data_IF_301513599096
#
_entry.id   IF_301513599096
#
_cell.length_a   1.000
_cell.length_b   1.000
_cell.length_c   1.000
_cell.angle_alpha   90.00
_cell.angle_beta   90.00
_cell.angle_gamma   90.00
#
_symmetry.space_group_name_H-M   'P 1'
#
loop_
_entity.id
_entity.type
_entity.pdbx_description
1 polymer ?
#
# COMPACT_ATOMS: atom_id res chain seq x y z
N UNK A 1 -15.51 -18.71 -26.62
CA UNK A 1 -16.58 -17.41 -27.37
C UNK A 1 -16.84 -16.27 -26.10
N UNK A 2 -16.99 -16.57 -24.93
CA UNK A 2 -17.10 -15.82 -23.56
C UNK A 2 -15.75 -15.05 -23.46
N UNK A 3 -14.50 -15.92 -22.91
CA UNK A 3 -13.16 -15.32 -22.11
C UNK A 3 -12.53 -14.69 -23.38
N UNK A 4 -12.45 -15.01 -24.86
CA UNK A 4 -11.73 -14.10 -25.85
C UNK A 4 -12.17 -12.86 -25.91
N UNK A 5 -13.54 -12.54 -25.68
CA UNK A 5 -13.75 -11.05 -25.61
C UNK A 5 -13.64 -10.38 -24.56
N UNK A 6 -13.36 -11.25 -23.54
CA UNK A 6 -12.48 -10.33 -21.99
C UNK A 6 -11.09 -9.70 -22.84
N UNK A 7 -10.32 -10.57 -22.64
CA UNK A 7 -9.13 -10.58 -23.33
C UNK A 7 -9.20 -9.39 -24.49
N UNK A 8 -10.14 -9.45 -25.29
CA UNK A 8 -9.86 -7.75 -26.51
C UNK A 8 -9.91 -6.90 -25.75
N UNK A 9 -10.90 -6.41 -24.63
CA UNK A 9 -11.33 -5.24 -24.07
C UNK A 9 -10.16 -5.20 -22.66
N UNK A 10 -9.82 -5.97 -22.27
CA UNK A 10 -7.80 -5.93 -21.70
C UNK A 10 -7.41 -5.55 -22.70
N UNK A 11 -7.35 -5.92 -23.66
CA UNK A 11 -5.49 -5.86 -24.73
C UNK A 11 -6.22 -4.28 -25.11
N UNK A 12 -7.27 -3.96 -25.59
CA UNK A 12 -7.27 -2.55 -26.06
C UNK A 12 -6.92 -1.03 -24.86
N UNK A 13 -7.58 -1.70 -23.62
CA UNK A 13 -7.40 -1.15 -22.68
C UNK A 13 -5.75 -0.93 -22.43
N UNK A 14 -4.94 -1.86 -22.27
CA UNK A 14 -3.66 -1.91 -22.37
C UNK A 14 -2.63 -1.18 -23.32
N UNK A 15 -2.98 -1.05 -24.33
CA UNK A 15 -2.59 -0.34 -25.43
C UNK A 15 -2.82 0.93 -25.15
N UNK A 16 -3.92 1.69 -25.01
CA UNK A 16 -4.15 2.94 -24.46
C UNK A 16 -3.72 3.35 -23.04
N UNK A 17 -3.34 2.42 -22.06
CA UNK A 17 -2.64 3.10 -20.88
C UNK A 17 -0.63 2.89 -21.59
N UNK A 18 -0.45 2.00 -22.31
CA UNK A 18 0.79 2.43 -22.96
C UNK A 18 1.29 3.55 -24.14
N UNK A 19 0.32 4.26 -24.44
CA UNK A 19 -0.11 5.61 -25.27
C UNK A 19 0.11 6.53 -24.22
N UNK A 20 -0.06 6.42 -23.04
CA UNK A 20 0.29 7.21 -21.75
C UNK A 20 1.44 6.97 -21.36
N UNK A 21 2.62 6.16 -21.79
CA UNK A 21 3.88 6.03 -21.06
C UNK A 21 4.20 5.20 -20.30
N UNK A 22 2.78 4.66 -19.69
CA UNK A 22 2.96 3.55 -18.54
C UNK A 22 3.64 2.00 -18.86
N UNK A 23 4.73 1.64 -18.07
CA UNK A 23 5.30 0.47 -17.83
C UNK A 23 4.19 -0.32 -18.04
N UNK A 24 4.52 -1.85 -18.35
CA UNK A 24 4.07 -3.03 -18.27
C UNK A 24 3.80 -3.39 -17.40
N UNK A 25 4.37 -3.72 -16.34
CA UNK A 25 4.30 -3.97 -14.70
C UNK A 25 2.80 -3.27 -14.48
N UNK A 26 2.87 -1.92 -14.35
CA UNK A 26 2.14 -0.99 -14.30
C UNK A 26 0.68 -0.75 -14.58
N UNK A 27 0.63 -1.65 -15.94
CA UNK A 27 -0.73 -1.59 -16.85
C UNK A 27 -0.84 -2.89 -16.20
N UNK A 28 -0.34 -3.59 -15.96
CA UNK A 28 -0.60 -5.29 -15.80
C UNK A 28 -1.26 -5.08 -14.22
N UNK A 29 -0.81 -4.37 -13.08
CA UNK A 29 -1.64 -3.95 -11.96
C UNK A 29 -2.21 -3.26 -11.54
N UNK A 30 -2.84 -2.46 -12.69
CA UNK A 30 -3.99 -1.77 -12.97
C UNK A 30 -4.89 -1.66 -13.97
N UNK A 31 -4.78 -3.35 -14.59
CA UNK A 31 -6.07 -4.80 -15.20
C UNK A 31 -6.34 -5.96 -14.26
N UNK A 32 -5.33 -6.06 -12.83
CA UNK A 32 -5.51 -6.90 -11.92
C UNK A 32 -5.02 -8.56 -12.46
N UNK A 33 -3.64 -8.44 -13.83
CA UNK A 33 -3.48 -9.04 -14.12
C UNK A 33 -1.81 -9.38 -14.05
N UNK A 34 -1.25 -10.95 -13.90
CA UNK A 34 0.03 -10.78 -14.04
C UNK A 34 0.72 -10.11 -15.65
N UNK A 35 1.63 -9.58 -15.31
CA UNK A 35 2.46 -9.22 -16.40
C UNK A 35 2.79 -10.28 -17.55
N UNK A 36 3.35 -11.24 -17.22
CA UNK A 36 3.36 -12.52 -18.43
C UNK A 36 2.23 -12.76 -18.94
N UNK A 37 1.08 -12.97 -18.37
CA UNK A 37 -0.07 -13.13 -18.82
C UNK A 37 -0.74 -12.02 -20.00
N UNK A 38 -0.26 -10.88 -19.31
CA UNK A 38 -0.71 -9.70 -19.98
C UNK A 38 -0.07 -9.52 -21.26
N UNK A 39 1.22 -9.96 -21.17
CA UNK A 39 2.26 -9.56 -22.15
C UNK A 39 2.56 -10.91 -23.48
N UNK A 40 1.97 -11.83 -22.34
CA UNK A 40 2.05 -13.31 -23.84
C UNK A 40 0.92 -12.65 -24.71
N UNK A 41 -0.58 -12.36 -24.33
CA UNK A 41 -1.77 -12.22 -24.54
C UNK A 41 -1.76 -10.89 -25.76
N UNK A 42 -1.00 -9.88 -25.72
CA UNK A 42 -0.43 -8.64 -26.12
C UNK A 42 0.67 -9.21 -27.17
N UNK A 43 1.49 -9.83 -27.47
CA UNK A 43 2.52 -10.54 -28.09
C UNK A 43 1.70 -10.92 -29.41
N UNK A 44 0.49 -12.55 -28.93
CA UNK A 44 0.00 -13.28 -29.46
C UNK A 44 -0.79 -12.62 -30.53
N UNK A 45 -1.14 -11.31 -30.28
CA UNK A 45 -2.29 -10.24 -31.36
C UNK A 45 -1.10 -9.23 -32.40
N UNK A 46 0.14 -9.41 -31.62
CA UNK A 46 1.44 -8.37 -32.82
C UNK A 46 1.99 -9.37 -33.88
N UNK A 47 1.63 -10.97 -33.94
CA UNK A 47 2.26 -11.40 -34.60
C UNK A 47 1.29 -11.88 -35.69
N UNK A 48 1.60 -11.67 -36.84
CA UNK A 48 0.56 -11.47 -38.13
C UNK A 48 0.35 -12.82 -38.27
N UNK A 49 -0.52 -13.29 -37.61
CA UNK A 49 -1.16 -14.98 -38.34
C UNK A 49 -1.39 -14.99 -39.95
N UNK A 50 -0.69 -14.51 -40.81
CA UNK A 50 -0.81 -15.25 -42.16
C UNK A 50 0.51 -15.93 -42.79
N UNK A 51 0.01 -17.41 -43.26
CA UNK A 51 1.03 -17.90 -43.97
C UNK A 51 1.21 -17.66 -45.18
N UNK A 52 1.97 -17.19 -46.55
CA UNK A 52 2.90 -17.53 -47.38
C UNK A 52 4.12 -17.76 -47.49
N UNK A 53 4.79 -18.23 -47.70
CA UNK A 53 5.14 -19.30 -48.67
C UNK A 53 5.46 -18.98 -50.58
N UNK A 54 6.63 -19.24 -50.24
CA UNK A 54 7.09 -18.90 -51.75
C UNK A 54 7.55 -17.25 -52.04
N UNK A 55 8.67 -17.14 -53.04
CA UNK A 55 9.65 -17.52 -53.92
C UNK A 55 10.49 -16.36 -54.85
N UNK A 56 12.00 -16.71 -54.90
CA UNK A 56 12.68 -17.53 -54.64
C UNK A 56 14.00 -16.71 -55.06
N UNK A 57 15.42 -17.55 -55.66
CA UNK A 57 16.27 -17.24 -56.66
C UNK A 57 17.79 -15.95 -55.88
N UNK A 58 19.06 -16.89 -56.02
CA UNK A 58 20.14 -17.37 -56.11
C UNK A 58 20.80 -17.12 -56.20
N UNK A 59 22.04 -18.18 -56.34
CA UNK A 59 22.76 -19.46 -56.54
C UNK A 59 23.86 -20.12 -55.52
N UNK A 60 24.24 -21.43 -55.65
CA UNK A 60 23.86 -22.60 -56.54
C UNK A 60 24.03 -23.75 -55.34
N UNK A 61 24.24 -25.06 -56.29
CA UNK A 61 23.76 -26.30 -56.01
C UNK A 61 25.10 -27.37 -55.93
N UNK A 62 25.13 -28.23 -55.28
CA UNK A 62 25.84 -29.88 -55.82
C UNK A 62 26.57 -29.70 -54.61
N UNK A 63 26.65 -30.84 -53.88
CA UNK A 63 27.79 -32.22 -53.18
C UNK A 63 27.29 -33.31 -54.22
N UNK A 64 28.56 -34.46 -54.39
CA UNK A 64 29.15 -34.78 -53.36
C UNK A 64 30.82 -35.08 -53.48
N UNK A 65 31.32 -35.95 -52.79
CA UNK A 65 32.64 -36.88 -52.51
C UNK A 65 33.60 -37.04 -53.98
N UNK A 66 34.50 -36.99 -53.67
CA UNK A 66 35.73 -37.38 -54.24
C UNK A 66 36.56 -37.97 -52.78
N UNK A 67 37.90 -38.30 -53.28
CA UNK A 67 38.52 -39.34 -52.25
C UNK A 67 40.06 -38.71 -52.14
N UNK A 68 40.99 -39.07 -51.18
CA UNK A 68 42.40 -38.33 -51.49
C UNK A 68 42.65 -39.70 -52.33
N UNK A 69 44.04 -39.37 -52.70
CA UNK A 69 45.05 -40.12 -52.91
C UNK A 69 46.30 -39.44 -54.10
N UNK A 70 47.62 -39.08 -53.68
CA UNK A 70 48.92 -38.72 -54.62
C UNK A 70 48.65 -38.01 -55.69
N UNK A 71 49.73 -37.56 -56.47
CA UNK A 71 51.43 -37.56 -56.17
C UNK A 71 51.81 -36.58 -56.24
N UNK A 72 53.26 -36.46 -55.95
CA UNK A 72 54.32 -35.87 -56.73
C UNK A 72 54.55 -34.60 -57.14
N UNK A 73 55.62 -33.62 -56.01
CA UNK A 73 56.84 -33.55 -56.61
C UNK A 73 57.26 -32.86 -57.40
N UNK A 74 57.53 -31.19 -56.35
CA UNK A 74 58.48 -30.15 -57.14
C UNK A 74 59.33 -29.47 -55.74
N UNK A 75 60.69 -29.47 -55.78
CA UNK A 75 61.20 -28.59 -55.09
C UNK A 75 61.22 -27.19 -54.95
N UNK A 76 61.12 -26.33 -53.70
CA UNK A 76 61.62 -24.87 -54.03
C UNK A 76 61.36 -24.61 -52.50
N UNK A 77 62.33 -24.10 -51.48
CA UNK A 77 61.80 -23.11 -50.56
C UNK A 77 61.12 -23.33 -49.34
N UNK A 78 61.78 -24.29 -47.90
CA UNK A 78 61.24 -24.50 -46.87
C UNK A 78 62.34 -24.34 -45.71
N UNK A 79 62.64 -23.02 -45.81
CA UNK A 79 63.75 -22.37 -45.07
C UNK A 79 63.35 -21.56 -43.62
N UNK A 80 62.49 -20.63 -44.38
CA UNK A 80 62.04 -19.73 -43.72
C UNK A 80 60.64 -19.37 -42.64
N UNK A 81 59.70 -20.06 -43.58
CA UNK A 81 58.26 -20.33 -43.14
C UNK A 81 57.93 -21.13 -41.44
N UNK A 82 59.11 -22.49 -41.71
CA UNK A 82 58.86 -23.09 -40.40
C UNK A 82 58.97 -22.14 -38.93
N UNK A 83 60.22 -21.44 -38.71
CA UNK A 83 60.10 -20.43 -38.01
C UNK A 83 59.33 -19.59 -37.45
N UNK A 84 58.80 -18.96 -38.70
CA UNK A 84 57.70 -17.74 -37.94
C UNK A 84 56.39 -18.95 -37.81
N UNK A 85 56.24 -19.94 -37.97
CA UNK A 85 54.78 -20.76 -37.78
C UNK A 85 54.79 -21.45 -36.41
N UNK A 86 56.61 -21.50 -36.02
CA UNK A 86 57.03 -21.98 -34.70
C UNK A 86 56.66 -20.91 -33.60
N UNK A 87 57.28 -19.38 -34.36
CA UNK A 87 56.72 -18.52 -33.42
C UNK A 87 55.56 -18.04 -32.86
N UNK A 88 54.52 -18.10 -33.98
CA UNK A 88 53.40 -18.01 -33.93
C UNK A 88 52.40 -18.73 -32.93
N UNK A 89 53.11 -20.00 -33.22
CA UNK A 89 52.46 -21.00 -32.70
C UNK A 89 52.98 -21.19 -31.03
N UNK A 90 53.68 -19.99 -30.34
CA UNK A 90 53.87 -20.27 -29.30
C UNK A 90 53.15 -18.85 -28.20
N UNK A 91 52.99 -17.71 -29.56
CA UNK A 91 52.57 -16.26 -28.82
C UNK A 91 50.90 -16.99 -28.81
N UNK A 92 50.12 -17.44 -30.14
CA UNK A 92 48.94 -17.87 -29.65
C UNK A 92 48.62 -18.90 -28.30
N UNK A 93 49.57 -19.18 -28.03
CA UNK A 93 49.45 -20.58 -26.85
C UNK A 93 49.69 -19.56 -25.46
N UNK A 94 50.44 -18.42 -25.30
CA UNK A 94 50.14 -17.51 -24.21
C UNK A 94 49.26 -17.07 -24.11
N UNK A 95 48.72 -16.27 -25.64
CA UNK A 95 47.29 -15.73 -25.56
C UNK A 95 46.39 -16.74 -24.82
N UNK A 96 46.00 -17.63 -25.38
CA UNK A 96 45.38 -18.53 -24.92
C UNK A 96 45.15 -19.11 -23.50
N UNK A 97 46.60 -19.10 -22.41
CA UNK A 97 46.70 -19.51 -21.29
C UNK A 97 46.33 -18.17 -20.30
N UNK A 98 46.39 -16.88 -21.23
CA UNK A 98 46.59 -15.55 -20.38
C UNK A 98 44.78 -15.52 -20.39
N UNK A 99 44.03 -15.91 -21.62
CA UNK A 99 42.37 -15.95 -21.67
C UNK A 99 42.10 -17.28 -20.76
N UNK A 100 42.36 -17.94 -20.59
CA UNK A 100 42.19 -18.97 -19.79
C UNK A 100 41.85 -18.76 -18.49
N UNK A 101 43.15 -18.01 -17.79
CA UNK A 101 43.02 -17.10 -16.68
C UNK A 101 42.07 -16.47 -16.31
N UNK A 102 42.07 -15.23 -17.19
CA UNK A 102 40.95 -14.07 -16.92
C UNK A 102 39.42 -14.79 -16.90
N UNK A 103 39.49 -16.12 -17.85
CA UNK A 103 38.24 -16.62 -17.61
C UNK A 103 37.57 -17.47 -16.26
N UNK A 104 38.47 -18.16 -16.12
CA UNK A 104 38.58 -18.71 -14.28
C UNK A 104 38.11 -17.83 -13.60
N UNK A 105 39.05 -16.55 -13.58
CA UNK A 105 38.67 -15.60 -12.50
C UNK A 105 37.52 -14.54 -12.77
N UNK A 106 36.71 -14.67 -13.91
CA UNK A 106 35.31 -13.82 -14.23
C UNK A 106 34.38 -15.18 -13.53
N UNK A 107 34.92 -16.57 -13.88
CA UNK A 107 33.68 -17.56 -13.59
C UNK A 107 33.12 -17.41 -12.06
N UNK A 108 34.71 -17.60 -11.51
CA UNK A 108 35.12 -17.52 -9.57
C UNK A 108 33.98 -16.22 -9.20
N UNK A 109 34.47 -15.21 -9.95
CA UNK A 109 33.40 -13.61 -9.87
C UNK A 109 32.29 -13.65 -9.74
N UNK A 110 31.23 -14.62 -10.90
CA UNK A 110 30.26 -14.53 -11.39
C UNK A 110 29.41 -15.28 -10.08
N UNK A 111 30.18 -16.60 -9.87
CA UNK A 111 29.55 -17.43 -8.62
C UNK A 111 29.58 -16.85 -7.47
N UNK A 112 30.04 -15.36 -7.14
CA UNK A 112 30.16 -15.17 -5.45
C UNK A 112 28.75 -14.06 -5.89
N UNK A 113 29.23 -13.38 -6.80
CA UNK A 113 27.90 -12.34 -7.04
C UNK A 113 26.33 -12.78 -7.20
N UNK A 114 26.42 -14.14 -7.59
CA UNK A 114 25.55 -15.16 -7.25
C UNK A 114 24.60 -15.39 -6.24
N UNK A 115 25.44 -15.65 -5.58
CA UNK A 115 25.60 -15.92 -3.94
C UNK A 115 25.26 -14.99 -3.26
N UNK A 116 25.69 -13.65 -3.65
CA UNK A 116 25.43 -12.21 -2.58
C UNK A 116 24.41 -12.18 -3.03
N UNK A 117 23.48 -12.11 -4.53
CA UNK A 117 22.24 -11.98 -4.73
C UNK A 117 21.40 -12.69 -3.81
N UNK A 118 21.74 -13.87 -4.28
CA UNK A 118 20.72 -14.79 -2.92
C UNK A 118 20.55 -14.75 -1.86
N UNK A 119 21.65 -14.04 -0.81
CA UNK A 119 21.73 -13.24 0.33
C UNK A 119 21.13 -12.31 0.18
N UNK A 120 20.98 -11.04 -0.61
CA UNK A 120 20.40 -10.05 -0.74
C UNK A 120 18.94 -10.06 -1.00
N UNK A 121 18.32 -11.02 -1.43
CA UNK A 121 16.91 -11.73 -1.93
C UNK A 121 16.58 -11.99 -1.15
N UNK A 122 17.12 -12.62 0.18
CA UNK A 122 16.58 -13.41 1.63
C UNK A 122 16.43 -12.19 2.83
N UNK A 123 17.30 -11.12 2.60
CA UNK A 123 17.30 -9.95 3.31
C UNK A 123 16.11 -9.04 3.09
N UNK A 124 16.09 -8.46 1.87
CA UNK A 124 14.89 -7.82 1.02
C UNK A 124 13.53 -8.82 1.82
N UNK A 125 13.26 -9.65 1.56
CA UNK A 125 12.33 -10.56 2.13
C UNK A 125 12.30 -10.82 3.50
N UNK A 126 13.09 -10.96 4.38
CA UNK A 126 13.10 -10.25 5.97
C UNK A 126 12.65 -9.04 6.09
N UNK A 127 13.70 -8.05 5.53
CA UNK A 127 13.30 -6.86 6.23
C UNK A 127 11.63 -6.41 5.55
N UNK A 128 11.10 -6.45 4.45
CA UNK A 128 9.78 -6.22 4.59
C UNK A 128 8.35 -7.26 4.86
N UNK A 129 9.32 -8.07 5.77
CA UNK A 129 8.72 -9.11 6.82
C UNK A 129 8.38 -7.69 8.01
N UNK A 130 9.64 -7.52 8.26
CA UNK A 130 9.77 -6.83 9.64
C UNK A 130 9.46 -5.23 9.63
N UNK A 131 8.85 -4.99 8.16
CA UNK A 131 8.25 -3.66 7.81
C UNK A 131 6.81 -3.76 8.17
N UNK A 132 6.47 -5.10 7.60
CA UNK A 132 4.90 -4.81 7.40
C UNK A 132 4.32 -5.27 8.96
N UNK A 133 5.18 -6.46 9.59
CA UNK A 133 5.27 -5.91 11.20
C UNK A 133 4.70 -5.05 11.82
N UNK A 134 6.15 -4.54 11.70
CA UNK A 134 5.99 -2.63 12.48
C UNK A 134 4.76 -2.19 11.65
N UNK A 135 4.57 -2.12 10.54
CA UNK A 135 3.00 -1.24 10.04
C UNK A 135 1.93 -1.64 11.12
N UNK A 136 1.52 -3.37 11.00
CA UNK A 136 0.75 -3.56 11.85
C UNK A 136 0.59 -3.19 13.07
N UNK A 137 1.75 -3.05 13.76
CA UNK A 137 1.65 -2.70 15.45
C UNK A 137 1.42 -1.32 15.37
N UNK A 138 2.09 -0.80 14.38
CA UNK A 138 1.93 0.65 14.39
C UNK A 138 -0.04 1.59 14.07
N UNK A 139 -0.29 0.73 12.90
CA UNK A 139 -1.53 0.94 12.79
C UNK A 139 -2.91 0.54 13.87
N UNK A 140 -2.23 -0.83 14.71
CA UNK A 140 -3.24 -1.11 15.99
C UNK A 140 -3.26 0.06 16.99
N UNK A 141 -1.53 0.31 17.24
CA UNK A 141 -1.96 2.10 18.32
C UNK A 141 -2.40 3.25 17.84
N UNK A 142 -2.52 3.19 16.23
CA UNK A 142 -3.06 4.92 16.34
C UNK A 142 -4.60 4.40 16.11
N UNK A 143 -5.00 3.45 15.68
CA UNK A 143 -6.67 3.03 16.26
C UNK A 143 -7.15 3.47 17.34
N UNK A 144 -6.48 2.40 18.29
CA UNK A 144 -6.21 2.54 19.83
C UNK A 144 -6.37 3.96 20.35
N UNK A 145 -5.55 4.71 20.20
CA UNK A 145 -5.62 6.30 20.39
C UNK A 145 -6.35 6.78 19.82
N UNK A 146 -6.65 6.69 18.92
CA UNK A 146 -8.23 7.48 17.94
C UNK A 146 -9.19 6.91 18.81
N UNK A 147 -9.37 6.09 19.23
CA UNK A 147 -10.87 5.32 19.76
C UNK A 147 -11.09 6.71 21.44
N UNK A 148 -9.46 6.70 22.14
CA UNK A 148 -9.50 7.12 23.27
C UNK A 148 -9.76 8.52 22.92
N UNK A 149 -9.10 8.91 22.01
CA UNK A 149 -9.55 10.64 21.92
C UNK A 149 -11.22 10.76 21.88
N UNK A 150 -12.02 9.94 20.91
CA UNK A 150 -13.28 9.90 20.67
C UNK A 150 -13.96 9.83 22.04
N UNK A 151 -14.04 8.73 22.89
CA UNK A 151 -14.22 8.58 24.21
C UNK A 151 -13.94 9.47 24.56
N UNK A 152 -12.86 10.23 24.75
CA UNK A 152 -12.34 11.56 26.05
C UNK A 152 -13.26 13.01 25.30
N UNK A 153 -13.25 12.80 23.86
CA UNK A 153 -13.89 13.91 23.48
C UNK A 153 -15.61 14.00 23.88
N UNK A 154 -16.45 12.31 23.40
CA UNK A 154 -17.97 12.33 23.72
C UNK A 154 -17.65 12.53 25.73
N UNK A 155 -16.81 12.04 26.76
CA UNK A 155 -16.92 12.39 27.90
C UNK A 155 -17.03 13.44 28.13
N UNK A 156 -16.27 14.61 27.77
CA UNK A 156 -15.71 16.15 28.22
C UNK A 156 -16.98 16.47 27.30
N UNK A 157 -17.89 16.47 26.60
CA UNK A 157 -18.70 16.91 26.48
C UNK A 157 -20.32 16.31 27.00
N UNK A 158 -20.18 15.42 27.46
CA UNK A 158 -21.33 15.02 28.45
C UNK A 158 -20.84 15.68 30.24
N UNK A 159 -19.48 15.73 30.15
CA UNK A 159 -19.57 16.55 31.73
C UNK A 159 -20.00 18.13 31.27
N UNK A 160 -19.57 18.83 30.17
CA UNK A 160 -20.51 19.58 30.10
C UNK A 160 -21.81 19.98 30.24
N UNK A 161 -22.64 19.07 29.39
CA UNK A 161 -23.93 19.37 29.65
C UNK A 161 -24.63 18.55 30.86
N UNK A 162 -23.47 18.06 31.74
CA UNK A 162 -24.13 17.75 33.58
C UNK A 162 -23.91 18.74 34.17
N UNK A 163 -22.98 19.70 33.56
CA UNK A 163 -22.49 21.09 34.75
C UNK A 163 -23.74 22.31 34.01
N UNK A 164 -23.73 22.13 33.04
CA UNK A 164 -24.75 23.17 32.34
C UNK A 164 -26.38 22.90 33.04
N UNK A 165 -26.88 21.54 33.20
CA UNK A 165 -27.72 21.16 33.80
C UNK A 165 -27.92 21.01 35.28
N UNK A 166 -26.62 20.92 35.84
CA UNK A 166 -26.20 21.25 37.01
C UNK A 166 -26.61 22.51 37.40
N UNK A 167 -26.03 23.62 37.18
CA UNK A 167 -26.44 25.16 37.01
C UNK A 167 -28.02 25.61 36.68
N UNK A 168 -28.57 24.83 35.79
CA UNK A 168 -29.88 25.14 35.90
C UNK A 168 -30.80 24.56 37.09
N UNK A 169 -30.58 23.29 37.65
CA UNK A 169 -31.19 22.94 38.65
C UNK A 169 -30.88 23.66 40.26
N UNK A 170 -29.56 24.51 40.14
CA UNK A 170 -29.44 25.26 41.01
C UNK A 170 -29.99 26.50 40.98
N UNK A 171 -30.14 26.95 40.22
CA UNK A 171 -31.38 28.11 39.77
C UNK A 171 -32.54 27.95 40.03
N UNK A 172 -33.01 26.60 39.63
CA UNK A 172 -34.66 26.51 39.72
C UNK A 172 -34.63 26.35 41.24
N UNK A 173 -33.68 25.67 41.98
CA UNK A 173 -33.80 25.16 43.70
C UNK A 173 -33.86 26.46 44.06
N UNK A 174 -33.17 27.57 43.91
CA UNK A 174 -32.98 29.25 44.39
C UNK A 174 -33.67 29.90 44.54
N UNK A 175 -34.61 30.09 43.20
CA UNK A 175 -36.13 30.20 42.94
C UNK A 175 -37.13 29.55 44.26
N UNK A 176 -37.58 28.54 43.94
CA UNK A 176 -38.11 27.37 44.45
C UNK A 176 -38.21 27.92 46.23
N UNK A 177 -37.03 27.96 46.70
CA UNK A 177 -36.56 28.56 47.65
C UNK A 177 -36.94 29.74 48.37
N UNK A 178 -36.56 30.91 47.34
CA UNK A 178 -37.03 31.75 47.81
C UNK A 178 -38.63 32.57 47.26
N UNK A 179 -39.31 31.69 46.35
CA UNK A 179 -40.69 31.90 46.66
C UNK A 179 -41.31 30.86 47.68
N UNK A 180 -40.99 29.96 48.16
CA UNK A 180 -41.37 28.93 49.47
C UNK A 180 -41.20 29.45 50.42
N UNK A 181 -39.82 30.69 50.95
CA UNK A 181 -39.81 31.55 52.24
C UNK A 181 -40.98 33.17 52.16
N UNK A 182 -41.04 33.34 51.15
CA UNK A 182 -42.02 34.29 50.52
C UNK A 182 -43.51 33.87 51.17
N UNK A 183 -43.84 32.71 50.37
CA UNK A 183 -44.92 31.95 50.71
C UNK A 183 -45.14 31.81 52.33
N UNK A 184 -44.17 31.40 53.47
CA UNK A 184 -44.15 31.43 54.50
C UNK A 184 -44.25 32.56 55.28
N UNK A 185 -43.62 33.80 54.77
CA UNK A 185 -43.97 34.84 55.59
C UNK A 185 -45.39 35.41 55.15
N UNK A 186 -45.81 35.55 54.24
CA UNK A 186 -47.09 35.70 54.25
C UNK A 186 -47.91 34.75 54.85
N UNK A 187 -47.93 33.49 54.68
CA UNK A 187 -49.07 32.44 56.11
C UNK A 187 -49.06 32.99 57.36
N UNK A 188 -47.53 33.51 57.62
CA UNK A 188 -47.47 34.06 58.76
C UNK A 188 -48.18 35.55 59.09
N UNK A 189 -48.28 36.46 58.60
CA UNK A 189 -49.06 37.71 58.81
C UNK A 189 -49.97 37.77 58.54
N UNK A 190 -50.88 36.46 57.49
CA UNK A 190 -52.36 36.19 57.60
C UNK A 190 -52.63 35.18 58.66
N UNK A 191 -51.73 34.84 59.42
CA UNK A 191 -52.18 34.13 61.08
C UNK A 191 -52.24 35.01 61.65
N UNK A 192 -51.50 36.24 62.18
CA UNK A 192 -51.42 37.30 62.82
C UNK A 192 -52.44 37.96 62.57
N UNK A 193 -52.92 38.18 61.34
CA UNK A 193 -54.45 39.21 61.28
C UNK A 193 -55.32 38.11 61.50
N UNK A 194 -55.14 37.22 61.29
CA UNK A 194 -56.22 36.19 62.23
C UNK A 194 -56.86 36.20 63.59
N UNK A 195 -55.29 36.23 63.92
CA UNK A 195 -55.49 36.35 65.70
C UNK A 195 -56.17 37.99 65.96
N UNK A 196 -55.39 38.78 65.24
CA UNK A 196 -55.80 40.09 65.65
C UNK A 196 -57.40 40.36 65.65
N UNK A 197 -57.84 39.92 64.28
CA UNK A 197 -59.11 40.00 63.78
C UNK A 197 -60.67 39.31 65.04
N UNK A 198 -59.83 38.02 65.87
CA UNK A 198 -60.27 37.01 66.42
C UNK A 198 -60.48 38.00 68.11
N UNK A 199 -59.15 38.37 68.26
CA UNK A 199 -59.05 39.44 69.82
C UNK A 199 -60.32 40.32 69.42
N UNK A 200 -60.37 40.97 68.87
CA UNK A 200 -61.05 42.41 68.32
C UNK A 200 -62.44 41.69 68.68
N UNK A 201 -62.82 40.86 68.27
CA UNK A 201 -64.13 39.81 67.48
C UNK A 201 -64.19 40.03 69.19
N UNK A 202 -63.98 39.21 69.58
CA UNK A 202 -64.18 38.44 71.49
C UNK A 202 -63.90 39.72 72.40
N UNK A 203 -63.69 41.08 72.17
CA UNK A 203 -63.35 42.28 72.83
C UNK A 203 -65.03 42.78 72.42
N UNK A 204 -65.31 43.07 71.18
CA UNK A 204 -66.38 43.72 71.02
C UNK A 204 -68.03 42.60 71.29
N UNK A 205 -67.86 41.48 71.40
CA UNK A 205 -68.75 40.42 72.15
C UNK A 205 -68.75 40.71 73.56
N UNK A 206 -67.86 40.35 74.25
CA UNK A 206 -67.81 40.97 75.84
C UNK A 206 -68.41 42.50 76.05
N UNK A 207 -68.20 43.27 75.03
CA UNK A 207 -68.73 44.52 75.41
C UNK A 207 -69.70 44.59 75.51
N UNK A 208 -70.40 43.76 74.30
CA UNK A 208 -71.95 43.80 74.22
C UNK A 208 -72.51 43.43 75.25
N UNK A 209 -72.15 41.94 76.02
CA UNK A 209 -72.40 41.29 77.08
C UNK A 209 -72.41 42.14 78.30
N UNK A 210 -71.88 43.14 78.28
CA UNK A 210 -71.62 44.01 79.34
C UNK A 210 -72.80 45.32 79.34
N UNK A 211 -73.27 45.57 78.11
CA UNK A 211 -74.38 46.86 78.31
C UNK A 211 -75.70 46.19 77.96
N UNK A 212 -75.88 45.10 77.92
CA UNK A 212 -77.29 44.00 77.94
C UNK A 212 -77.43 43.25 79.25
#
# INVERSE_FOLDING_TARGET
MAEERNWNQLCEKAEKLREQNLSWAKIADHLGIGESTLYYHISKRREPSEKRVGVAKENTSIKPSIRQKKAEKTLRGHSEITSEVTTLSSETMMELKKLKEQVKFTVEENNLLKQEKEQLQKELLAETKMRLQAGEYTEFYQNQYHQLEEDYETLKNEFNLLNEKKWELENQLRKAHENLRLSEEIVSQEREHRLELQGRSQALGMALKAVL
#
